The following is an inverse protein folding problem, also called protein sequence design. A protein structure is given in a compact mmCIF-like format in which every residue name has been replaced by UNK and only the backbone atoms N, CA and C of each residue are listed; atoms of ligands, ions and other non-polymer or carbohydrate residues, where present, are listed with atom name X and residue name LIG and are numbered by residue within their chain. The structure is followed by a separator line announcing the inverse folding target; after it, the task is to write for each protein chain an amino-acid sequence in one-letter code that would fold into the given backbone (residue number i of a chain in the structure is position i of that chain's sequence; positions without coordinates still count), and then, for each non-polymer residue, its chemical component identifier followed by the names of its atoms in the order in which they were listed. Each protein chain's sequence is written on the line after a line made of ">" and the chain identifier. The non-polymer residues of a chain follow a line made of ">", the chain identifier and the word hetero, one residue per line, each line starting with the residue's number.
data_IF_084591901402
#
_entry.id   IF_084591901402
#
_cell.length_a   1.000
_cell.length_b   1.000
_cell.length_c   1.000
_cell.angle_alpha   90.00
_cell.angle_beta   90.00
_cell.angle_gamma   90.00
#
_symmetry.space_group_name_H-M   'P 1'
#
loop_
_entity.id
_entity.type
_entity.pdbx_description
1 polymer ?
#
# COMPACT_ATOMS: atom_id res chain seq x y z
N UNK A 1 15.99 -7.78 49.62
CA UNK A 1 14.59 -7.90 50.36
C UNK A 1 13.82 -6.12 49.70
N UNK A 2 13.18 -7.03 48.78
CA UNK A 2 11.88 -7.69 49.16
C UNK A 2 10.92 -6.78 49.24
N UNK A 3 10.30 -6.87 47.89
CA UNK A 3 8.54 -6.80 47.66
C UNK A 3 8.67 -6.36 46.17
N UNK A 4 8.58 -7.71 45.49
CA UNK A 4 7.02 -8.45 44.95
C UNK A 4 5.51 -7.31 44.55
N UNK A 5 5.93 -6.86 43.39
CA UNK A 5 4.73 -6.13 42.75
C UNK A 5 4.09 -7.61 42.15
N UNK A 6 3.64 -8.35 43.41
CA UNK A 6 2.71 -9.29 42.54
C UNK A 6 1.10 -8.52 42.79
N UNK A 7 1.11 -7.77 40.88
CA UNK A 7 -0.12 -7.43 40.89
C UNK A 7 -0.08 -6.78 39.63
N UNK A 8 -0.06 -6.67 38.51
CA UNK A 8 -0.60 -6.29 37.52
C UNK A 8 -0.61 -6.91 36.02
N UNK A 9 -0.10 -8.24 36.19
CA UNK A 9 -0.58 -9.33 34.66
C UNK A 9 -1.72 -9.76 34.92
N UNK A 10 -2.28 -9.89 36.28
CA UNK A 10 -3.86 -9.94 36.18
C UNK A 10 -4.92 -8.72 35.05
N UNK A 11 -4.25 -7.03 35.61
CA UNK A 11 -5.00 -6.49 34.47
C UNK A 11 -5.27 -6.47 32.64
N UNK A 12 -4.38 -7.56 32.64
CA UNK A 12 -4.57 -7.99 30.81
C UNK A 12 -6.14 -8.86 30.70
N UNK A 13 -6.26 -9.03 31.84
CA UNK A 13 -7.95 -9.54 32.36
C UNK A 13 -8.69 -9.01 31.42
N UNK A 14 -8.92 -7.47 31.03
CA UNK A 14 -10.02 -6.90 30.31
C UNK A 14 -9.25 -5.94 29.52
N UNK A 15 -9.18 -6.76 28.26
CA UNK A 15 -9.53 -6.36 26.48
C UNK A 15 -10.23 -7.25 25.76
N UNK A 16 -11.55 -6.46 25.52
CA UNK A 16 -12.55 -6.88 24.72
C UNK A 16 -13.10 -8.52 24.89
N UNK A 17 -14.16 -8.20 25.83
CA UNK A 17 -15.10 -9.54 25.59
C UNK A 17 -16.04 -9.80 24.47
N UNK A 18 -15.37 -10.80 24.41
CA UNK A 18 -15.81 -11.61 22.79
C UNK A 18 -16.95 -12.51 23.66
N UNK A 19 -18.26 -11.63 24.11
CA UNK A 19 -19.01 -12.70 24.94
C UNK A 19 -20.74 -11.51 24.79
N UNK A 20 -21.05 -11.74 23.74
CA UNK A 20 -23.35 -11.24 24.24
C UNK A 20 -23.51 -11.38 22.67
N UNK A 21 -24.67 -11.70 22.15
CA UNK A 21 -25.47 -12.83 22.36
C UNK A 21 -26.15 -13.33 21.64
N UNK A 22 -26.82 -14.44 21.28
CA UNK A 22 -27.34 -15.07 20.61
C UNK A 22 -27.18 -15.18 19.17
N UNK A 23 -26.55 -15.92 18.39
CA UNK A 23 -26.67 -16.12 17.13
C UNK A 23 -24.98 -15.48 16.45
N UNK A 24 -23.74 -15.51 16.54
CA UNK A 24 -22.83 -15.47 15.90
C UNK A 24 -21.64 -16.39 15.88
N UNK A 25 -21.51 -17.27 15.34
CA UNK A 25 -21.10 -17.29 13.89
C UNK A 25 -18.97 -17.63 13.62
N UNK A 26 -18.86 -18.50 13.03
CA UNK A 26 -17.84 -18.97 12.23
C UNK A 26 -16.50 -17.92 12.06
N UNK A 27 -16.77 -16.86 12.66
CA UNK A 27 -15.69 -15.81 12.04
C UNK A 27 -15.14 -15.29 12.89
N UNK A 28 -13.58 -15.79 13.35
CA UNK A 28 -12.45 -14.93 13.08
C UNK A 28 -11.53 -16.17 12.43
N UNK A 29 -11.38 -17.42 12.48
CA UNK A 29 -10.59 -17.93 12.12
C UNK A 29 -10.79 -18.36 10.14
N UNK A 30 -12.05 -17.84 9.77
CA UNK A 30 -12.01 -18.11 8.51
C UNK A 30 -11.12 -17.24 7.62
N UNK A 31 -11.30 -15.88 7.96
CA UNK A 31 -11.01 -14.57 7.83
C UNK A 31 -9.16 -14.90 7.86
N UNK A 32 -8.99 -15.10 9.02
CA UNK A 32 -7.27 -15.19 9.34
C UNK A 32 -7.13 -16.27 8.29
N UNK A 33 -7.49 -17.55 8.08
CA UNK A 33 -7.32 -18.34 7.05
C UNK A 33 -7.47 -17.92 5.48
N UNK A 34 -7.96 -17.44 5.51
CA UNK A 34 -8.76 -16.41 3.99
C UNK A 34 -7.15 -15.54 3.86
N UNK A 35 -7.23 -14.74 5.13
CA UNK A 35 -5.95 -14.12 4.83
C UNK A 35 -4.76 -14.36 4.61
N UNK A 36 -4.20 -15.68 5.20
CA UNK A 36 -3.28 -16.14 5.73
C UNK A 36 -2.84 -16.88 3.83
N UNK A 37 -4.10 -17.45 3.53
CA UNK A 37 -3.94 -18.31 2.27
C UNK A 37 -3.79 -17.16 0.87
N UNK A 38 -3.89 -15.95 1.25
CA UNK A 38 -4.23 -14.80 0.16
C UNK A 38 -5.57 -15.21 -0.38
N UNK A 39 -6.46 -15.88 -0.07
CA UNK A 39 -7.86 -16.21 -0.40
C UNK A 39 -8.62 -14.94 -0.62
N UNK A 40 -8.03 -13.59 -1.65
CA UNK A 40 -9.47 -12.81 -1.74
C UNK A 40 -10.56 -12.83 -1.67
N UNK A 41 -10.88 -13.70 -2.16
CA UNK A 41 -12.27 -13.72 -3.18
C UNK A 41 -13.43 -14.74 -1.46
N UNK A 42 -12.59 -15.53 -0.67
CA UNK A 42 -12.98 -15.97 -0.07
C UNK A 42 -13.39 -14.93 1.23
N UNK A 43 -12.33 -13.91 1.51
CA UNK A 43 -12.30 -13.25 2.45
C UNK A 43 -13.30 -12.13 2.23
N UNK A 44 -13.65 -11.69 1.27
CA UNK A 44 -14.57 -10.89 0.84
C UNK A 44 -15.87 -11.46 1.11
N UNK A 45 -16.02 -12.72 0.19
CA UNK A 45 -17.37 -13.17 1.05
C UNK A 45 -17.86 -13.56 1.93
N UNK A 46 -16.81 -13.88 2.81
CA UNK A 46 -16.84 -14.10 4.74
C UNK A 46 -16.49 -13.43 5.65
N UNK A 47 -16.16 -12.12 5.15
CA UNK A 47 -15.48 -10.93 6.13
C UNK A 47 -16.81 -10.46 6.80
N UNK A 48 -16.45 -10.37 7.90
CA UNK A 48 -16.98 -9.71 9.15
C UNK A 48 -16.39 -8.16 9.45
N UNK A 49 -17.37 -6.97 8.85
CA UNK A 49 -16.17 -5.76 9.28
C UNK A 49 -15.97 -5.16 10.99
N UNK A 50 -16.98 -5.57 11.66
CA UNK A 50 -16.67 -5.77 13.18
C UNK A 50 -15.17 -6.36 13.99
N UNK A 51 -14.80 -7.80 13.08
CA UNK A 51 -14.05 -8.26 13.47
C UNK A 51 -12.15 -8.02 12.55
N UNK A 52 -12.21 -6.95 11.97
CA UNK A 52 -11.02 -6.39 11.80
C UNK A 52 -9.97 -5.89 12.71
N UNK A 53 -10.67 -5.12 13.61
CA UNK A 53 -9.46 -5.14 15.01
C UNK A 53 -9.24 -5.59 15.45
N UNK A 54 -10.11 -7.55 15.17
CA UNK A 54 -9.49 -8.29 16.51
C UNK A 54 -8.18 -8.81 15.95
N UNK A 55 -7.18 -9.03 17.48
CA UNK A 55 -6.09 -9.80 17.82
C UNK A 55 -5.93 -10.95 17.67
N UNK A 56 -4.95 -11.58 17.13
CA UNK A 56 -4.65 -13.36 17.24
C UNK A 56 -3.88 -13.55 18.43
N UNK A 57 -5.24 -14.49 19.11
CA UNK A 57 -4.60 -14.39 20.74
C UNK A 57 -4.36 -16.38 20.99
N UNK A 58 -3.44 -16.62 21.83
CA UNK A 58 -3.23 -18.42 21.65
C UNK A 58 -4.53 -18.44 22.43
N UNK A 59 -5.45 -18.02 23.11
CA UNK A 59 -6.58 -18.26 23.96
C UNK A 59 -7.92 -18.74 23.27
N UNK A 60 -8.07 -17.73 22.22
CA UNK A 60 -8.83 -17.52 21.21
C UNK A 60 -9.12 -18.54 20.08
N UNK A 61 -7.68 -18.99 19.86
CA UNK A 61 -7.23 -20.13 18.47
C UNK A 61 -7.70 -21.65 19.30
N UNK A 62 -7.16 -21.51 20.68
CA UNK A 62 -7.23 -22.70 21.22
C UNK A 62 -8.84 -23.56 21.61
N UNK A 63 -9.66 -22.18 22.09
CA UNK A 63 -10.94 -22.32 22.41
C UNK A 63 -11.69 -22.87 20.79
N UNK A 64 -11.18 -22.22 19.96
CA UNK A 64 -11.86 -22.31 18.17
C UNK A 64 -11.59 -23.73 18.21
N UNK A 65 -10.19 -24.12 18.16
CA UNK A 65 -9.88 -25.76 17.70
C UNK A 65 -10.53 -26.78 18.26
N UNK A 66 -11.16 -26.91 19.84
CA UNK A 66 -11.97 -27.23 20.84
C UNK A 66 -13.52 -27.82 19.87
N UNK A 67 -13.88 -26.42 19.97
CA UNK A 67 -15.52 -26.17 18.74
C UNK A 67 -15.30 -26.83 17.73
N UNK A 68 -14.17 -26.76 17.05
CA UNK A 68 -13.97 -27.35 15.70
C UNK A 68 -13.91 -29.15 15.60
N UNK A 69 -13.39 -29.85 16.89
CA UNK A 69 -13.24 -30.79 17.52
C UNK A 69 -14.94 -31.19 17.75
N UNK A 70 -15.13 -30.71 18.75
CA UNK A 70 -16.56 -31.18 18.89
C UNK A 70 -17.63 -31.27 17.65
N UNK A 71 -17.74 -30.43 17.30
CA UNK A 71 -18.45 -30.54 15.34
C UNK A 71 -17.88 -31.65 14.46
N UNK A 72 -16.89 -31.66 14.21
CA UNK A 72 -16.21 -33.60 14.30
C UNK A 72 -16.42 -34.28 14.80
N UNK A 73 -16.45 -34.46 16.25
CA UNK A 73 -17.30 -35.88 16.93
C UNK A 73 -18.56 -35.97 16.73
N UNK A 74 -19.31 -34.56 16.31
CA UNK A 74 -20.68 -35.41 16.05
C UNK A 74 -21.20 -35.43 14.91
N UNK A 75 -20.28 -35.73 13.38
CA UNK A 75 -20.32 -36.39 12.49
C UNK A 75 -20.87 -38.04 12.48
N UNK A 76 -21.79 -38.54 12.12
CA UNK A 76 -22.40 -39.81 11.97
C UNK A 76 -20.97 -40.58 11.25
N UNK A 77 -20.64 -40.34 10.37
CA UNK A 77 -20.41 -40.66 9.58
C UNK A 77 -18.47 -40.85 9.41
N UNK A 78 -18.36 -42.17 9.71
CA UNK A 78 -16.73 -42.51 10.78
C UNK A 78 -15.56 -41.93 9.20
N UNK A 79 -15.83 -42.26 8.43
CA UNK A 79 -14.82 -41.84 7.34
C UNK A 79 -14.77 -40.24 7.08
N UNK A 80 -15.99 -39.45 6.90
CA UNK A 80 -15.90 -38.53 6.79
C UNK A 80 -15.58 -37.85 7.91
N UNK A 81 -15.75 -38.21 9.24
CA UNK A 81 -15.21 -37.68 10.21
C UNK A 81 -13.69 -38.03 10.82
N UNK A 82 -13.16 -39.14 10.26
CA UNK A 82 -11.66 -38.76 9.93
C UNK A 82 -11.03 -38.16 9.10
N UNK A 83 -12.08 -38.03 8.07
CA UNK A 83 -11.10 -36.97 6.87
C UNK A 83 -11.11 -35.76 7.43
N UNK A 84 -12.38 -35.05 8.10
CA UNK A 84 -12.22 -33.73 8.41
C UNK A 84 -11.50 -33.61 9.83
N UNK A 85 -11.04 -34.94 10.49
CA UNK A 85 -10.41 -34.53 11.90
C UNK A 85 -8.75 -34.57 10.79
N UNK A 86 -8.29 -35.36 9.90
CA UNK A 86 -7.13 -35.08 9.87
C UNK A 86 -6.54 -33.76 9.58
N UNK A 87 -7.78 -33.35 8.39
CA UNK A 87 -7.77 -32.18 7.74
C UNK A 87 -7.72 -30.57 8.79
N UNK A 88 -8.10 -31.26 10.42
CA UNK A 88 -8.50 -29.94 11.13
C UNK A 88 -6.99 -29.98 11.91
N UNK A 89 -6.48 -31.11 12.29
CA UNK A 89 -5.20 -31.75 12.66
C UNK A 89 -3.89 -30.68 12.01
N UNK A 90 -3.78 -30.84 10.20
CA UNK A 90 -2.85 -30.64 9.97
C UNK A 90 -3.11 -28.87 9.65
N UNK A 91 -4.23 -28.39 9.91
CA UNK A 91 -4.57 -26.80 9.73
C UNK A 91 -3.80 -26.48 11.01
N UNK A 92 -4.13 -27.35 12.08
CA UNK A 92 -3.83 -26.73 13.12
C UNK A 92 -2.19 -26.71 13.67
N UNK A 93 -1.52 -27.61 12.76
CA UNK A 93 -0.04 -27.52 12.82
C UNK A 93 0.44 -26.71 12.08
N UNK A 94 0.20 -26.11 10.80
CA UNK A 94 0.34 -25.39 9.83
C UNK A 94 0.36 -23.96 10.72
N UNK A 95 -0.74 -23.29 11.68
CA UNK A 95 -0.69 -22.14 12.54
C UNK A 95 0.14 -22.53 13.44
N UNK A 96 0.59 -23.56 14.36
CA UNK A 96 1.85 -23.49 15.75
C UNK A 96 2.75 -23.24 14.15
N UNK A 97 3.26 -24.30 13.21
CA UNK A 97 4.58 -23.43 12.49
C UNK A 97 4.55 -22.19 11.45
N UNK A 98 3.33 -21.71 11.77
CA UNK A 98 3.26 -20.15 11.00
C UNK A 98 4.03 -19.54 12.47
N UNK A 99 3.72 -19.51 13.63
CA UNK A 99 3.53 -18.41 14.70
C UNK A 99 5.29 -18.85 15.30
N UNK A 100 5.86 -19.97 14.87
CA UNK A 100 7.40 -20.36 15.37
C UNK A 100 8.15 -19.56 14.46
N UNK A 101 7.53 -20.03 13.12
CA UNK A 101 8.59 -19.66 12.01
C UNK A 101 8.54 -17.57 11.91
N UNK A 102 7.67 -16.97 13.05
CA UNK A 102 7.63 -15.72 12.92
C UNK A 102 6.46 -15.32 11.85
N UNK A 103 5.76 -15.82 10.71
CA UNK A 103 4.64 -15.61 9.92
C UNK A 103 3.63 -14.71 10.19
N UNK A 104 3.43 -15.43 11.60
CA UNK A 104 2.08 -14.95 12.82
C UNK A 104 2.62 -14.34 13.56
N UNK A 105 2.66 -13.36 14.14
CA UNK A 105 2.47 -13.01 15.50
C UNK A 105 1.20 -12.88 16.74
N UNK A 106 1.56 -13.14 17.93
CA UNK A 106 0.36 -13.34 18.58
C UNK A 106 0.23 -11.85 18.71
N UNK A 107 -1.30 -11.42 18.62
CA UNK A 107 -1.93 -9.87 18.92
C UNK A 107 -1.92 -9.23 17.49
N UNK A 108 -1.34 -9.69 16.11
CA UNK A 108 -1.55 -9.49 15.07
C UNK A 108 -3.29 -9.03 14.84
N UNK A 109 -3.18 -8.12 13.74
CA UNK A 109 -4.90 -8.18 12.97
C UNK A 109 -4.35 -8.82 11.57
N UNK A 110 -5.99 -8.79 11.23
CA UNK A 110 -5.45 -9.04 9.62
C UNK A 110 -4.48 -8.36 8.74
N UNK A 111 -5.04 -7.50 9.22
CA UNK A 111 -3.78 -6.17 8.21
C UNK A 111 -1.94 -6.47 8.51
N UNK A 112 -1.64 -7.13 10.03
CA UNK A 112 -0.17 -7.46 10.50
C UNK A 112 -0.37 -8.38 9.25
N UNK A 113 -0.78 -9.44 9.39
CA UNK A 113 -0.66 -10.72 8.58
C UNK A 113 -0.29 -10.39 7.01
N UNK A 114 -1.42 -9.41 6.48
CA UNK A 114 -1.53 -9.25 5.31
C UNK A 114 -0.25 -8.78 4.69
N UNK A 115 0.20 -7.83 5.95
CA UNK A 115 1.30 -6.72 5.26
C UNK A 115 2.45 -7.56 5.21
N UNK A 116 2.70 -8.39 6.07
CA UNK A 116 3.98 -9.12 6.96
C UNK A 116 4.15 -10.37 5.70
N UNK A 117 2.95 -10.68 5.27
CA UNK A 117 3.25 -12.15 3.94
C UNK A 117 3.24 -11.14 2.76
N UNK A 118 2.99 -9.66 2.64
CA UNK A 118 3.12 -8.84 1.19
C UNK A 118 1.66 -9.42 0.49
N UNK A 119 0.89 -10.29 1.16
CA UNK A 119 -0.38 -9.88 -0.12
C UNK A 119 -1.46 -9.02 -0.29
N UNK A 120 -0.83 -8.42 -1.21
CA UNK A 120 -0.91 -6.55 -1.46
C UNK A 120 -2.73 -6.70 -1.79
N UNK A 121 -3.10 -7.97 -2.43
CA UNK A 121 -4.68 -7.82 -2.88
C UNK A 121 -5.81 -8.23 -1.43
N UNK A 122 -5.26 -8.62 -0.27
CA UNK A 122 -6.08 -8.55 0.78
C UNK A 122 -5.29 -7.19 1.92
N UNK A 123 -4.25 -6.52 1.74
CA UNK A 123 -4.43 -5.38 2.20
C UNK A 123 -5.06 -4.31 1.36
N UNK A 124 -5.20 -4.55 -0.02
CA UNK A 124 -6.28 -3.04 -0.83
C UNK A 124 -7.43 -4.01 -0.66
N UNK A 125 -7.92 -4.97 -0.50
CA UNK A 125 -9.16 -5.76 0.22
C UNK A 125 -9.57 -4.77 1.63
N UNK A 126 -8.32 -4.77 2.72
CA UNK A 126 -8.46 -4.32 4.25
C UNK A 126 -8.89 -3.01 3.95
N UNK A 127 -7.87 -2.04 2.94
CA UNK A 127 -7.65 -1.02 3.50
C UNK A 127 -9.36 -0.41 2.59
N UNK A 128 -9.96 -0.90 1.46
CA UNK A 128 -11.07 -0.54 1.05
C UNK A 128 -12.13 -0.33 1.98
N UNK A 129 -11.93 -1.39 2.87
CA UNK A 129 -13.16 -1.75 3.74
C UNK A 129 -12.82 -0.72 4.91
N UNK A 130 -11.98 0.37 5.28
CA UNK A 130 -11.82 1.42 5.93
C UNK A 130 -11.17 0.98 7.43
N UNK A 131 -9.89 0.11 7.17
CA UNK A 131 -9.68 -0.57 8.13
C UNK A 131 -8.67 0.43 8.95
N UNK A 132 -8.54 0.51 9.92
CA UNK A 132 -7.97 1.73 10.65
C UNK A 132 -6.69 0.66 11.12
N UNK A 133 -5.21 1.06 10.85
CA UNK A 133 -3.96 0.41 10.68
C UNK A 133 -3.26 0.82 12.50
N UNK A 134 -4.38 1.91 13.47
CA UNK A 134 -3.94 2.19 14.47
C UNK A 134 -3.45 0.99 15.82
N UNK A 135 -4.20 -0.27 15.59
CA UNK A 135 -4.05 -1.43 16.61
C UNK A 135 -2.69 -1.83 16.37
N UNK A 136 -1.99 -1.91 17.54
CA UNK A 136 -0.63 -2.19 17.80
C UNK A 136 -0.74 -3.74 18.26
N UNK A 137 0.40 -4.95 17.57
CA UNK A 137 -0.06 -6.41 18.08
C UNK A 137 0.73 -6.11 19.38
N UNK A 138 0.71 -7.54 19.94
CA UNK A 138 1.05 -7.56 21.67
C UNK A 138 2.80 -7.36 21.42
N UNK A 139 3.64 -7.06 20.37
CA UNK A 139 4.57 -6.37 20.73
C UNK A 139 4.90 -5.02 20.87
N UNK A 140 3.73 -4.49 20.00
CA UNK A 140 3.65 -2.80 20.33
C UNK A 140 3.65 -2.17 18.94
N UNK A 141 3.70 -3.33 18.06
CA UNK A 141 4.40 -2.90 16.42
C UNK A 141 2.77 -3.09 15.55
N UNK A 142 2.69 -1.79 14.82
CA UNK A 142 2.00 -1.26 13.96
C UNK A 142 2.29 -2.16 12.58
N UNK A 143 1.12 -2.49 11.34
CA UNK A 143 1.25 -2.75 10.54
C UNK A 143 1.99 -2.69 9.31
N UNK A 144 2.32 -1.04 9.27
CA UNK A 144 3.62 -0.78 8.99
C UNK A 144 4.93 -0.71 9.09
N UNK A 145 5.15 -1.04 10.63
CA UNK A 145 6.57 -1.37 10.65
C UNK A 145 6.29 -2.72 11.11
N UNK A 146 5.83 -3.74 10.78
CA UNK A 146 5.87 -5.04 10.04
C UNK A 146 5.77 -5.47 8.74
N UNK A 147 5.96 -4.50 8.27
CA UNK A 147 6.33 -4.21 6.51
C UNK A 147 7.87 -4.42 6.41
N UNK A 148 8.17 -5.52 5.02
CA UNK A 148 9.37 -5.56 4.70
C UNK A 148 9.66 -5.30 3.17
N UNK A 149 8.77 -5.16 2.69
CA UNK A 149 8.57 -4.97 1.41
C UNK A 149 8.17 -3.47 1.02
N UNK A 150 9.32 -3.10 -0.20
CA UNK A 150 9.22 -1.11 -0.38
C UNK A 150 7.71 -1.09 -0.87
N UNK A 151 7.46 -1.77 -1.67
CA UNK A 151 6.08 -1.30 -2.26
C UNK A 151 5.30 -1.86 -1.52
N UNK A 152 5.04 -2.38 -0.29
CA UNK A 152 3.90 -2.33 0.43
C UNK A 152 3.97 -1.06 1.52
N UNK A 153 5.37 -0.99 2.10
CA UNK A 153 5.76 -0.09 3.04
C UNK A 153 5.66 1.51 2.14
N UNK A 154 5.31 1.84 1.15
CA UNK A 154 4.45 3.04 0.15
C UNK A 154 3.09 2.82 0.72
N UNK A 155 2.51 1.88 0.45
CA UNK A 155 0.78 1.87 0.76
C UNK A 155 0.56 1.97 2.38
N UNK A 156 1.51 1.40 3.28
CA UNK A 156 1.14 1.95 4.45
C UNK A 156 1.47 3.21 4.91
N UNK A 157 2.63 4.10 4.11
CA UNK A 157 3.15 4.88 4.41
C UNK A 157 2.20 5.91 4.05
N UNK A 158 1.11 5.81 3.50
CA UNK A 158 -0.18 6.71 2.92
C UNK A 158 -0.80 6.43 3.84
N UNK A 159 -0.87 5.35 4.33
CA UNK A 159 -2.50 5.06 5.75
C UNK A 159 -1.74 6.26 7.06
N UNK A 160 -0.88 5.89 7.26
CA UNK A 160 0.36 6.69 8.74
C UNK A 160 -0.17 8.18 8.18
N UNK A 161 0.12 8.38 6.30
CA UNK A 161 0.20 10.19 6.32
C UNK A 161 -1.38 10.24 6.44
N UNK A 162 -2.65 9.91 6.26
CA UNK A 162 -3.65 9.93 6.47
C UNK A 162 -3.91 10.08 8.50
N UNK A 163 -3.27 9.24 8.79
CA UNK A 163 -3.46 9.22 10.45
C UNK A 163 -2.55 10.70 10.97
N UNK A 164 -1.63 11.02 10.60
CA UNK A 164 -0.55 11.96 11.05
C UNK A 164 -1.57 13.36 10.79
N UNK A 165 -2.03 13.57 9.84
CA UNK A 165 -3.15 14.67 9.49
C UNK A 165 -4.12 15.31 9.47
N UNK A 166 -5.10 13.99 9.43
CA UNK A 166 -6.44 13.68 10.07
C UNK A 166 -6.30 13.76 11.91
N UNK A 167 -6.03 12.78 11.80
CA UNK A 167 -5.67 11.95 13.60
C UNK A 167 -6.54 10.60 13.44
N UNK A 168 -6.54 9.82 14.11
CA UNK A 168 -7.65 8.79 14.12
C UNK A 168 -8.45 8.75 14.02
N UNK A 169 -9.69 9.22 14.29
CA UNK A 169 -11.10 10.07 14.61
C UNK A 169 -11.97 11.03 13.52
N UNK A 170 -11.95 10.79 12.13
CA UNK A 170 -12.22 11.67 11.13
C UNK A 170 -13.67 11.01 10.78
N UNK A 171 -14.43 12.49 10.40
CA UNK A 171 -15.72 12.16 10.78
C UNK A 171 -16.51 12.18 8.75
N UNK A 172 -15.48 12.57 8.17
CA UNK A 172 -15.52 12.17 6.92
C UNK A 172 -14.90 11.04 6.49
N UNK A 173 -14.78 9.89 6.67
CA UNK A 173 -13.71 8.72 6.99
C UNK A 173 -13.89 8.13 5.11
N UNK A 174 -15.19 7.66 5.11
CA UNK A 174 -15.33 7.18 3.63
C UNK A 174 -14.75 8.40 2.63
N UNK A 175 -14.46 9.59 2.62
CA UNK A 175 -14.00 10.45 1.28
C UNK A 175 -12.84 10.05 0.97
N UNK A 176 -12.13 10.34 2.83
CA UNK A 176 -10.61 10.24 2.52
C UNK A 176 -10.01 8.85 2.05
N UNK A 177 -10.51 8.15 2.78
CA UNK A 177 -10.62 6.43 1.79
C UNK A 177 -10.23 6.62 0.96
N UNK A 178 -11.85 6.96 -0.01
CA UNK A 178 -11.90 7.17 -1.60
C UNK A 178 -11.01 8.07 -2.09
N UNK A 179 -10.26 8.98 -1.77
CA UNK A 179 -9.61 9.68 -2.02
C UNK A 179 -8.21 9.03 -2.29
N UNK A 180 -7.97 8.68 -1.51
CA UNK A 180 -6.10 8.36 -1.50
C UNK A 180 -6.20 7.21 -2.13
N UNK A 181 -7.13 5.97 -2.09
CA UNK A 181 -7.45 5.12 -3.10
C UNK A 181 -7.24 5.40 -4.37
N UNK A 182 -8.13 6.72 -4.84
CA UNK A 182 -8.01 6.58 -6.30
C UNK A 182 -6.74 7.86 -6.47
N UNK A 183 -6.23 8.36 -5.94
CA UNK A 183 -4.85 8.79 -6.02
C UNK A 183 -3.97 7.81 -6.46
N UNK A 184 -3.73 6.61 -5.33
CA UNK A 184 -2.51 5.73 -5.50
C UNK A 184 -3.10 4.80 -6.93
N UNK A 185 -4.05 4.77 -7.42
CA UNK A 185 -4.03 4.38 -8.68
C UNK A 185 -4.42 4.82 -9.75
N UNK A 186 -4.62 6.24 -9.51
CA UNK A 186 -4.19 7.64 -10.64
C UNK A 186 -3.33 7.81 -11.04
N UNK A 187 -1.80 8.22 -9.94
CA UNK A 187 -1.32 8.86 -9.99
C UNK A 187 0.15 8.32 -11.37
N UNK A 188 -0.12 6.66 -11.48
CA UNK A 188 0.98 6.40 -12.61
C UNK A 188 0.61 6.47 -13.92
N UNK A 189 -0.94 6.70 -14.04
CA UNK A 189 -1.53 7.43 -15.19
C UNK A 189 -1.60 8.84 -15.37
N UNK A 190 -1.74 9.51 -14.12
CA UNK A 190 -1.71 11.10 -14.01
C UNK A 190 -0.99 11.46 -13.32
N UNK A 191 0.48 11.46 -13.40
CA UNK A 191 1.77 11.87 -12.47
C UNK A 191 1.59 13.21 -11.71
N UNK A 192 0.20 13.71 -11.30
CA UNK A 192 -0.40 15.23 -10.90
C UNK A 192 0.61 15.68 -9.43
N UNK A 193 0.47 16.91 -9.64
CA UNK A 193 1.23 17.80 -9.10
C UNK A 193 0.40 18.75 -7.68
N UNK A 194 1.42 19.71 -7.38
CA UNK A 194 0.69 21.18 -6.46
C UNK A 194 -0.19 21.74 -7.43
N UNK A 195 -0.52 21.72 -8.60
CA UNK A 195 -1.06 22.63 -9.80
C UNK A 195 -2.49 22.21 -10.17
N UNK A 196 -2.62 20.49 -9.94
CA UNK A 196 -3.72 19.87 -10.13
C UNK A 196 -4.50 19.63 -8.76
N UNK A 197 -3.48 19.33 -7.86
CA UNK A 197 -4.02 18.67 -6.75
C UNK A 197 -5.85 19.43 -6.17
N UNK A 198 -5.90 20.74 -6.26
CA UNK A 198 -6.96 20.98 -5.64
C UNK A 198 -8.31 20.89 -6.41
N UNK A 199 -8.21 20.51 -8.25
CA UNK A 199 -8.87 20.40 -8.90
C UNK A 199 -9.37 18.50 -8.74
N UNK A 200 -8.58 17.72 -8.59
CA UNK A 200 -8.41 16.26 -8.55
C UNK A 200 -9.29 16.04 -6.92
N UNK A 201 -8.88 16.99 -5.97
CA UNK A 201 -9.25 16.17 -4.51
C UNK A 201 -11.09 16.63 -4.79
N UNK A 202 -11.48 18.20 -5.32
CA UNK A 202 -12.72 18.56 -5.22
C UNK A 202 -13.59 17.54 -6.31
N UNK A 203 -12.85 17.14 -7.15
CA UNK A 203 -13.90 16.05 -8.09
C UNK A 203 -13.63 14.85 -7.29
N UNK A 204 -12.57 13.97 -6.76
CA UNK A 204 -12.77 12.58 -6.76
C UNK A 204 -13.53 12.96 -5.28
N UNK A 205 -12.82 13.71 -4.34
CA UNK A 205 -13.55 13.36 -3.24
C UNK A 205 -15.34 13.75 -2.95
N UNK A 206 -15.67 14.36 -3.60
CA UNK A 206 -17.08 15.17 -4.04
C UNK A 206 -16.82 16.59 -3.14
N UNK A 207 -15.96 17.22 -2.79
CA UNK A 207 -15.72 17.82 -2.23
C UNK A 207 -15.99 19.59 -2.61
N UNK A 208 -16.58 20.43 -2.04
CA UNK A 208 -17.29 21.81 -2.54
C UNK A 208 -15.54 22.71 -1.62
N UNK A 209 -15.26 23.65 -2.31
CA UNK A 209 -14.40 24.63 -1.68
C UNK A 209 -14.16 25.06 -0.58
N UNK A 210 -15.61 25.48 0.08
CA UNK A 210 -15.81 25.66 1.25
C UNK A 210 -15.78 24.76 2.52
N UNK A 211 -15.34 23.15 2.24
CA UNK A 211 -15.14 22.40 2.93
C UNK A 211 -14.08 21.99 3.80
N UNK A 212 -14.51 22.15 5.43
CA UNK A 212 -13.74 22.26 6.43
C UNK A 212 -11.89 21.74 6.11
N UNK A 213 -12.09 20.26 5.93
CA UNK A 213 -11.51 19.56 5.86
C UNK A 213 -10.48 19.36 4.31
N UNK A 214 -11.15 20.45 3.31
CA UNK A 214 -9.80 20.67 2.40
C UNK A 214 -8.58 20.96 2.26
N UNK A 215 -8.33 21.81 2.71
CA UNK A 215 -6.46 22.14 3.14
C UNK A 215 -5.75 21.10 3.67
N UNK A 216 -6.31 19.60 4.55
CA UNK A 216 -5.99 18.60 5.26
C UNK A 216 -5.90 17.54 3.76
N UNK A 217 -6.85 17.43 2.80
CA UNK A 217 -7.01 16.60 1.51
C UNK A 217 -6.33 17.09 1.09
N UNK A 218 -5.68 18.48 0.65
CA UNK A 218 -4.62 19.03 -0.56
C UNK A 218 -3.28 18.33 0.41
N UNK A 219 -2.99 19.06 1.61
CA UNK A 219 -2.01 18.01 2.48
C UNK A 219 -1.18 16.68 2.06
N UNK A 220 -2.08 15.67 2.07
CA UNK A 220 -2.39 14.91 2.11
C UNK A 220 -2.31 14.29 0.70
N UNK A 221 -2.75 14.56 -0.30
CA UNK A 221 -2.22 14.47 -1.59
C UNK A 221 -1.13 15.06 -2.22
N UNK A 222 -1.00 15.94 -1.98
CA UNK A 222 0.28 16.64 -2.31
C UNK A 222 2.07 15.57 -1.53
N UNK A 223 1.88 15.35 -0.34
CA UNK A 223 2.67 14.50 0.18
C UNK A 223 2.54 13.10 -0.46
N UNK A 224 1.52 12.39 -0.88
CA UNK A 224 1.49 11.71 -1.42
C UNK A 224 1.98 11.54 -3.00
N UNK A 225 2.07 12.51 -3.70
CA UNK A 225 2.81 12.56 -4.97
C UNK A 225 4.22 12.91 -5.16
N UNK A 226 4.37 13.52 -3.79
CA UNK A 226 6.11 13.92 -3.29
C UNK A 226 6.42 12.47 -3.30
N UNK A 227 6.14 11.46 -2.49
CA UNK A 227 6.35 10.37 -2.23
C UNK A 227 7.03 9.56 -3.46
N UNK A 228 5.70 9.62 -4.07
CA UNK A 228 5.54 8.90 -5.23
C UNK A 228 6.37 8.88 -6.26
N UNK A 229 7.03 10.08 -6.60
CA UNK A 229 7.86 11.08 -7.61
C UNK A 229 9.12 10.60 -7.09
N UNK A 230 9.77 10.58 -5.70
CA UNK A 230 10.60 10.47 -4.55
C UNK A 230 11.13 8.72 -4.99
N UNK A 231 10.03 7.98 -4.94
CA UNK A 231 9.90 6.19 -4.97
C UNK A 231 10.75 5.85 -6.85
N UNK A 232 9.95 6.57 -7.55
CA UNK A 232 10.13 6.77 -8.93
C UNK A 232 11.58 6.74 -9.26
N UNK A 233 11.64 7.99 -8.79
CA UNK A 233 13.55 8.76 -8.39
C UNK A 233 14.30 8.18 -8.03
N UNK A 234 14.07 7.42 -6.82
CA UNK A 234 15.18 6.58 -6.45
C UNK A 234 15.56 5.20 -7.15
N UNK A 235 14.05 4.53 -8.07
CA UNK A 235 14.04 3.34 -8.64
C UNK A 235 15.19 3.65 -9.88
N UNK A 236 14.50 4.50 -10.86
CA UNK A 236 15.81 4.65 -11.93
C UNK A 236 17.03 5.91 -11.83
N UNK A 237 17.63 6.19 -10.72
CA UNK A 237 18.71 6.73 -10.26
C UNK A 237 19.51 5.73 -10.65
N UNK A 238 19.66 4.58 -10.17
CA UNK A 238 20.81 3.69 -10.46
C UNK A 238 20.88 3.36 -12.06
N UNK A 239 19.83 3.53 -12.59
CA UNK A 239 20.36 3.34 -14.17
C UNK A 239 21.07 4.58 -15.01
N UNK A 240 20.71 5.83 -13.99
CA UNK A 240 21.46 6.90 -14.66
C UNK A 240 22.55 6.84 -13.84
N UNK A 241 23.48 6.68 -12.83
CA UNK A 241 24.87 6.46 -12.14
C UNK A 241 25.21 5.56 -12.90
N UNK A 242 24.71 4.19 -13.55
CA UNK A 242 25.58 3.16 -13.98
C UNK A 242 26.03 3.75 -15.73
N UNK A 243 24.74 4.32 -16.22
CA UNK A 243 25.03 5.62 -17.47
C UNK A 243 26.59 5.97 -17.37
N UNK A 244 26.17 6.97 -16.50
CA UNK A 244 27.56 7.73 -16.07
C UNK A 244 29.03 7.07 -16.11
N UNK A 245 29.33 6.17 -14.90
CA UNK A 245 29.55 5.19 -14.97
C UNK A 245 30.36 4.56 -16.10
N UNK A 246 29.66 3.71 -17.11
CA UNK A 246 29.95 3.67 -18.63
C UNK A 246 30.51 4.61 -19.25
N UNK A 247 30.28 6.06 -19.01
CA UNK A 247 30.81 7.34 -19.51
C UNK A 247 31.88 7.61 -19.24
N UNK A 248 32.76 7.27 -18.56
CA UNK A 248 33.87 8.22 -17.23
C UNK A 248 33.54 9.23 -16.98
N UNK A 249 32.48 9.25 -16.42
CA UNK A 249 31.33 10.41 -15.69
C UNK A 249 31.25 11.36 -16.51
N UNK A 250 30.89 11.81 -18.38
CA UNK A 250 30.31 12.35 -18.27
C UNK A 250 28.79 12.44 -19.22
N UNK A 251 28.08 13.49 -18.52
CA UNK A 251 27.52 13.21 -18.42
C UNK A 251 26.53 13.59 -19.65
N UNK A 252 27.33 14.54 -20.44
CA UNK A 252 26.70 14.70 -21.96
C UNK A 252 26.63 13.46 -22.85
N UNK A 253 28.11 12.82 -22.79
CA UNK A 253 27.69 11.03 -23.68
C UNK A 253 26.29 10.36 -22.97
N UNK A 254 26.99 10.28 -21.53
CA UNK A 254 25.65 9.69 -20.76
C UNK A 254 24.21 9.46 -21.85
N UNK A 255 24.20 10.82 -21.04
CA UNK A 255 22.78 11.23 -22.19
C UNK A 255 22.88 11.31 -23.72
N UNK A 256 23.63 10.74 -24.14
CA UNK A 256 23.44 10.52 -25.57
C UNK A 256 23.12 9.91 -25.82
N UNK A 257 24.34 8.34 -25.44
CA UNK A 257 23.85 6.75 -24.95
C UNK A 257 22.47 6.71 -25.01
N UNK A 258 22.07 7.12 -23.86
CA UNK A 258 20.61 6.98 -23.28
C UNK A 258 19.57 7.45 -24.53
N UNK A 259 19.79 7.97 -25.06
CA UNK A 259 18.53 9.10 -26.52
C UNK A 259 18.70 7.86 -27.21
N UNK A 260 19.87 7.17 -27.43
CA UNK A 260 19.91 5.86 -28.74
C UNK A 260 19.10 4.65 -28.19
N UNK A 261 19.03 4.33 -27.39
CA UNK A 261 18.39 3.17 -26.60
C UNK A 261 17.16 2.63 -27.09
N UNK A 262 17.06 1.75 -27.23
CA UNK A 262 15.80 0.80 -27.85
C UNK A 262 14.63 1.43 -27.49
N UNK A 263 13.37 2.04 -28.19
CA UNK A 263 12.13 2.58 -27.60
C UNK A 263 11.65 1.63 -26.40
N UNK A 264 11.55 0.14 -27.21
CA UNK A 264 10.77 -0.83 -26.29
C UNK A 264 11.70 -1.02 -24.39
N UNK A 265 13.16 -0.79 -24.81
CA UNK A 265 13.83 -0.90 -23.55
C UNK A 265 13.65 0.19 -22.29
N UNK A 266 13.32 1.80 -22.89
CA UNK A 266 13.23 2.92 -22.05
C UNK A 266 11.39 2.58 -21.56
N UNK A 267 10.69 2.20 -22.05
CA UNK A 267 9.22 1.77 -21.80
C UNK A 267 9.17 0.48 -21.18
N UNK A 268 10.53 -0.32 -21.28
CA UNK A 268 10.02 -1.66 -20.04
C UNK A 268 10.98 -0.95 -18.83
N UNK A 269 11.94 -0.06 -18.82
CA UNK A 269 12.24 0.76 -17.74
C UNK A 269 11.56 1.20 -16.77
N UNK A 270 10.24 2.11 -17.50
CA UNK A 270 9.50 2.78 -16.86
C UNK A 270 8.24 1.81 -16.20
N UNK A 271 8.04 0.80 -16.87
CA UNK A 271 6.75 0.07 -16.42
C UNK A 271 7.54 -0.61 -15.24
N UNK A 272 8.57 -1.11 -15.36
CA UNK A 272 9.52 -2.00 -14.17
C UNK A 272 9.73 -0.84 -13.11
N UNK A 273 9.83 0.24 -13.04
CA UNK A 273 9.98 1.21 -12.14
C UNK A 273 7.95 1.02 -11.42
N UNK A 274 7.32 1.54 -11.84
CA UNK A 274 5.48 1.77 -11.76
C UNK A 274 5.84 0.14 -11.14
N UNK A 275 5.59 -0.68 -12.02
CA UNK A 275 5.73 -2.41 -11.46
C UNK A 275 5.94 -2.56 -9.87
N UNK A 276 7.32 -2.43 -9.50
CA UNK A 276 8.02 -2.05 -8.29
C UNK A 276 7.41 -1.31 -7.48
N UNK A 277 6.96 -0.69 -7.42
CA UNK A 277 6.37 0.87 -6.25
C UNK A 277 4.54 0.38 -6.19
N UNK A 278 4.20 0.57 -7.16
CA UNK A 278 2.79 0.24 -7.24
C UNK A 278 2.28 -1.41 -7.65
N UNK A 279 1.98 -2.05 -6.57
CA UNK A 279 1.72 -3.69 -6.95
C UNK A 279 0.75 -4.06 -8.00
N UNK A 280 -0.59 -2.92 -7.30
CA UNK A 280 -1.62 -3.33 -8.41
C UNK A 280 -1.45 -2.35 -9.94
N UNK A 281 -0.77 -1.83 -10.15
CA UNK A 281 -0.53 -1.54 -11.63
C UNK A 281 0.20 -2.20 -12.72
N UNK A 282 -0.72 -1.79 -13.68
CA UNK A 282 -0.64 -3.22 -14.75
C UNK A 282 -1.03 -2.25 -15.84
N UNK A 283 0.30 -2.01 -16.88
CA UNK A 283 0.27 -1.64 -18.32
C UNK A 283 -0.92 -1.82 -18.74
N UNK A 284 -1.72 -0.83 -19.30
CA UNK A 284 -2.35 -0.90 -20.54
C UNK A 284 -2.37 -0.38 -21.87
N UNK A 285 -2.10 -1.04 -22.87
CA UNK A 285 -1.71 -1.04 -24.24
C UNK A 285 -2.55 0.34 -24.55
N UNK A 286 -1.62 1.20 -24.97
CA UNK A 286 -2.40 2.66 -25.52
C UNK A 286 -1.03 3.74 -25.71
N UNK A 287 -1.06 3.91 -27.35
CA UNK A 287 -0.37 3.97 -27.73
C UNK A 287 0.12 5.74 -27.47
N UNK A 288 -1.12 6.51 -27.36
CA UNK A 288 -1.11 8.04 -26.80
C UNK A 288 -0.17 8.27 -25.52
N UNK A 289 -0.31 7.55 -24.79
CA UNK A 289 0.02 7.28 -23.45
C UNK A 289 1.37 6.60 -23.42
N UNK A 290 1.87 5.71 -24.02
CA UNK A 290 3.50 5.39 -24.79
C UNK A 290 4.27 6.19 -24.97
N UNK A 291 3.23 6.69 -25.86
CA UNK A 291 4.40 7.88 -26.64
C UNK A 291 4.90 8.83 -25.36
N UNK A 292 3.59 9.14 -24.64
CA UNK A 292 3.86 10.34 -23.33
C UNK A 292 4.82 10.12 -22.32
N UNK A 293 5.01 8.17 -22.11
CA UNK A 293 5.16 7.98 -21.46
C UNK A 293 6.79 7.59 -21.77
N UNK A 294 7.16 7.92 -23.36
CA UNK A 294 8.51 7.85 -23.77
C UNK A 294 9.12 9.11 -24.02
N UNK A 295 8.55 10.33 -23.93
CA UNK A 295 9.19 11.59 -23.70
C UNK A 295 9.70 12.31 -22.26
N UNK A 296 8.26 11.41 -21.03
CA UNK A 296 8.72 11.55 -19.46
C UNK A 296 9.96 10.72 -19.76
N UNK A 297 9.77 9.77 -19.95
CA UNK A 297 11.44 8.79 -20.00
C UNK A 297 12.48 9.04 -20.41
N UNK A 298 12.58 10.04 -21.85
CA UNK A 298 13.64 10.82 -21.94
C UNK A 298 14.19 12.12 -21.22
N UNK A 299 13.24 12.97 -20.76
CA UNK A 299 13.72 13.90 -20.36
C UNK A 299 13.90 13.95 -19.26
N UNK A 300 13.26 12.69 -18.29
CA UNK A 300 13.89 12.53 -16.54
C UNK A 300 15.09 12.01 -16.44
N UNK A 301 15.22 10.94 -17.37
CA UNK A 301 16.51 10.48 -17.34
C UNK A 301 17.51 11.06 -17.51
N UNK A 302 16.88 12.63 -18.54
CA UNK A 302 18.46 13.71 -18.66
C UNK A 302 18.32 14.10 -17.17
N UNK A 303 17.14 14.50 -16.43
CA UNK A 303 17.27 14.98 -15.50
C UNK A 303 18.33 14.60 -14.35
N UNK A 304 17.93 12.73 -14.18
CA UNK A 304 18.16 12.18 -13.40
C UNK A 304 20.07 11.97 -12.92
N UNK A 305 20.33 12.11 -14.65
CA UNK A 305 21.85 11.99 -15.18
C UNK A 305 22.63 13.05 -15.20
N UNK A 306 22.15 14.29 -15.37
CA UNK A 306 22.39 15.86 -14.40
C UNK A 306 22.64 15.90 -12.67
N UNK A 307 21.53 15.47 -12.19
CA UNK A 307 21.19 15.25 -10.76
C UNK A 307 22.78 14.27 -9.80
N UNK A 308 22.77 13.12 -10.70
CA UNK A 308 24.13 12.15 -10.12
C UNK A 308 25.30 12.74 -10.53
N UNK A 309 25.34 13.28 -11.24
CA UNK A 309 26.61 13.88 -11.76
C UNK A 309 27.02 15.01 -11.08
N UNK A 310 26.36 15.88 -10.63
CA UNK A 310 25.75 17.46 -9.77
C UNK A 310 26.47 16.97 -8.41
N UNK A 311 25.85 15.87 -8.28
CA UNK A 311 25.78 14.89 -6.70
C UNK A 311 27.06 14.35 -7.43
N UNK A 312 27.92 13.96 -8.13
CA UNK A 312 28.88 12.77 -8.26
C UNK A 312 28.43 11.43 -7.51
N UNK A 313 27.49 10.98 -7.53
CA UNK A 313 26.86 9.70 -7.37
C UNK A 313 27.38 8.59 -7.88
N UNK A 314 28.40 8.59 -9.20
CA UNK A 314 29.00 7.68 -9.56
C UNK A 314 30.40 7.48 -8.86
N UNK A 315 30.81 7.90 -7.75
CA UNK A 315 31.91 8.15 -6.24
C UNK A 315 31.97 7.00 -5.46
N UNK A 316 32.35 6.24 -5.67
CA UNK A 316 32.34 5.11 -4.27
C UNK A 316 31.75 5.26 -2.87
N UNK A 317 32.25 6.54 -2.80
CA UNK A 317 32.40 7.18 -1.52
C UNK A 317 31.15 8.21 -0.61
N UNK A 318 30.46 8.27 -1.74
CA UNK A 318 29.05 9.54 -1.62
C UNK A 318 27.96 8.37 -1.55
N UNK A 319 27.60 9.25 -0.17
CA UNK A 319 26.12 8.48 0.03
C UNK A 319 24.86 8.41 -0.46
N UNK A 320 23.96 7.53 -0.27
CA UNK A 320 22.80 7.73 -1.23
C UNK A 320 22.12 9.50 -1.26
N UNK A 321 21.33 9.54 -1.91
CA UNK A 321 20.47 11.10 -1.93
C UNK A 321 19.64 10.71 -0.88
N UNK A 322 19.23 11.71 -0.14
CA UNK A 322 18.02 11.65 0.76
C UNK A 322 16.66 12.47 -0.39
N UNK A 323 15.69 12.11 0.68
CA UNK A 323 14.31 12.59 0.37
C UNK A 323 14.07 14.29 0.20
N UNK A 324 14.77 14.70 0.30
CA UNK A 324 15.55 16.51 0.93
C UNK A 324 16.21 17.24 -0.16
N UNK A 325 17.21 16.07 -0.88
CA UNK A 325 18.19 16.30 -2.07
C UNK A 325 16.93 16.50 -2.92
N UNK A 326 16.07 15.07 -3.04
CA UNK A 326 16.09 15.17 -4.34
C UNK A 326 14.90 15.91 -4.78
N UNK A 327 14.00 16.34 -3.61
CA UNK A 327 13.36 17.58 -3.94
C UNK A 327 13.37 18.91 -4.14
N UNK A 328 14.94 19.18 -4.75
CA UNK A 328 15.58 20.58 -5.24
C UNK A 328 15.74 19.95 -6.84
N UNK A 329 15.62 18.81 -6.99
CA UNK A 329 15.82 18.73 -8.40
C UNK A 329 14.45 17.94 -9.09
N UNK A 330 13.69 17.92 -8.08
CA UNK A 330 12.04 17.41 -8.43
C UNK A 330 11.22 18.41 -9.75
N UNK A 331 11.09 19.62 -9.88
CA UNK A 331 10.73 20.29 -10.76
C UNK A 331 11.75 20.73 -12.46
N UNK A 332 13.08 20.05 -12.38
CA UNK A 332 13.55 19.56 -13.64
C UNK A 332 13.00 18.20 -14.25
N UNK A 333 13.15 17.31 -13.09
CA UNK A 333 12.38 15.80 -13.78
C UNK A 333 11.34 15.69 -14.12
N UNK A 334 10.62 16.50 -13.61
CA UNK A 334 8.99 16.08 -13.72
C UNK A 334 7.97 16.90 -14.11
N UNK A 335 9.22 17.95 -15.18
CA UNK A 335 8.22 18.96 -15.76
C UNK A 335 7.89 18.24 -16.96
N UNK A 336 8.32 17.33 -17.82
CA UNK A 336 7.22 16.53 -18.81
C UNK A 336 6.47 15.12 -18.00
N UNK A 337 5.91 15.20 -17.20
CA UNK A 337 5.41 13.95 -16.78
C UNK A 337 4.19 13.90 -17.19
N UNK A 338 3.81 12.98 -17.27
CA UNK A 338 2.38 12.37 -17.72
C UNK A 338 1.41 13.30 -17.29
N UNK A 339 0.85 14.31 -17.61
CA UNK A 339 -0.31 15.45 -17.05
C UNK A 339 -1.27 15.82 -18.59
N UNK A 340 -2.61 16.04 -18.32
CA UNK A 340 -3.36 16.70 -19.48
C UNK A 340 -2.50 18.04 -19.69
N UNK A 341 -3.17 19.04 -20.43
CA UNK A 341 -2.86 20.33 -20.31
C UNK A 341 -3.40 20.95 -19.33
N UNK A 342 -2.56 21.94 -18.64
CA UNK A 342 -3.03 22.68 -17.31
C UNK A 342 -4.39 23.40 -17.44
N UNK A 343 -4.56 23.51 -18.73
CA UNK A 343 -5.82 24.68 -19.62
C UNK A 343 -6.92 23.79 -19.28
N UNK A 344 -7.15 22.33 -19.59
CA UNK A 344 -8.00 21.50 -19.21
C UNK A 344 -8.45 20.46 -18.35
N UNK A 345 -7.40 20.80 -16.99
CA UNK A 345 -7.36 20.68 -15.49
C UNK A 345 -8.92 20.74 -15.30
N UNK A 346 -9.18 22.00 -15.18
CA UNK A 346 -10.11 22.11 -14.63
C UNK A 346 -11.33 22.03 -15.31
N UNK A 347 -11.66 21.52 -16.78
CA UNK A 347 -13.02 21.03 -17.14
C UNK A 347 -12.61 19.68 -17.25
N UNK A 348 -11.83 18.87 -17.34
CA UNK A 348 -11.23 17.65 -16.76
C UNK A 348 -12.29 16.74 -15.86
N UNK A 349 -11.87 18.05 -14.47
CA UNK A 349 -11.98 17.83 -13.03
C UNK A 349 -13.34 18.47 -12.71
N UNK A 350 -14.41 19.07 -13.85
CA UNK A 350 -15.26 19.47 -13.75
C UNK A 350 -16.36 18.21 -13.44
N UNK A 351 -16.04 17.26 -13.82
CA UNK A 351 -16.77 16.02 -13.21
C UNK A 351 -16.06 14.77 -13.45
N UNK A 352 -16.15 13.60 -12.53
CA UNK A 352 -15.64 12.58 -12.59
C UNK A 352 -15.40 11.89 -13.60
N UNK A 353 -16.29 11.60 -14.68
CA UNK A 353 -16.45 11.15 -16.02
C UNK A 353 -14.83 12.36 -16.46
N UNK A 354 -14.84 12.78 -16.59
CA UNK A 354 -14.20 13.53 -17.58
C UNK A 354 -12.70 12.78 -16.96
N UNK A 355 -12.14 12.94 -15.53
CA UNK A 355 -11.32 11.74 -14.72
C UNK A 355 -11.04 10.50 -15.48
N UNK A 356 -12.30 10.13 -15.58
CA UNK A 356 -12.03 8.65 -16.17
C UNK A 356 -12.16 8.81 -17.69
N UNK A 357 -12.21 8.79 -18.31
CA UNK A 357 -12.01 9.29 -19.92
C UNK A 357 -10.45 9.66 -19.88
N UNK A 358 -9.66 10.59 -19.66
CA UNK A 358 -8.63 10.74 -18.77
C UNK A 358 -7.72 9.67 -18.65
N UNK A 359 -7.92 9.27 -17.73
CA UNK A 359 -7.27 7.65 -16.98
C UNK A 359 -7.55 6.47 -17.67
N UNK A 360 -8.58 6.30 -18.23
CA UNK A 360 -9.55 5.22 -19.03
C UNK A 360 -9.44 4.29 -17.73
N UNK A 361 -10.03 4.72 -16.84
CA UNK A 361 -10.53 3.61 -15.44
C UNK A 361 -12.41 4.03 -15.32
N UNK A 362 -12.74 3.02 -15.82
CA UNK A 362 -14.29 3.18 -15.58
C UNK A 362 -14.61 3.06 -13.92
N UNK A 363 -13.71 2.69 -12.98
CA UNK A 363 -13.86 2.19 -11.87
C UNK A 363 -13.27 2.54 -10.63
N UNK A 364 -13.13 4.64 -11.00
CA UNK A 364 -12.61 5.35 -9.64
C UNK A 364 -14.15 4.88 -9.04
N UNK A 365 -14.37 4.65 -7.76
CA UNK A 365 -15.44 4.73 -6.84
C UNK A 365 -16.28 5.94 -6.53
N UNK A 366 -17.28 5.87 -7.39
CA UNK A 366 -18.33 7.31 -7.01
C UNK A 366 -19.23 6.93 -5.77
#
# INVERSE_FOLDING_TARGET
>A
MGQNVSADATEIVSFRKMVRRDDLVLVDSMQVKHAYYDNVEKLQKHMYEPSLGYQISRASYLELCNRIEGHIECIPDTLQRETKLEKHVNEKMDFFAAVESGKIVLGDTLLHIAVRLHHVEVVACLLDKGLKENIPNFRGEYAHQVCSHPSMQLLMDDVVLVHDVLGFDYEDEAKVHRIVQSLRTMWSMWMFDSTETTALVKVIGDVRSSHPFLNKYLKITNAMADRYRTCITMTCLPVAITLLKEHDGKAYDAKTAFLHWPTDEKLQLMWDALRTNFPRWRHKKDVEKDVATLRFVDDAMCGWISMADDLRLYLDEVAPPTPEVLQGFSQQIWKSRLAPDPDEVDDLCAHIDGVHNFVRLKHLKA
#
